data_IF_572507450476
#
_entry.id   IF_572507450476
#
_cell.length_a   1.000
_cell.length_b   1.000
_cell.length_c   1.000
_cell.angle_alpha   90.00
_cell.angle_beta   90.00
_cell.angle_gamma   90.00
#
_symmetry.space_group_name_H-M   'P 1'
#
loop_
_entity.id
_entity.type
_entity.pdbx_description
1 polymer ?
#
# COMPACT_ATOMS: atom_id res chain seq x y z
N UNK A 1 -22.09 49.00 12.02
CA UNK A 1 -21.38 47.53 11.82
C UNK A 1 -21.49 47.21 10.31
N UNK A 2 -20.58 47.93 10.05
CA UNK A 2 -18.92 48.37 10.12
C UNK A 2 -18.16 47.40 9.18
N UNK A 3 -17.89 47.98 8.13
CA UNK A 3 -16.04 48.02 7.38
C UNK A 3 -15.86 46.20 7.03
N UNK A 4 -16.25 46.11 5.41
CA UNK A 4 -15.60 46.42 4.30
C UNK A 4 -14.55 47.22 4.40
N UNK A 5 -13.24 47.80 4.69
CA UNK A 5 -12.51 48.39 3.78
C UNK A 5 -10.71 47.92 4.17
N UNK A 6 -10.65 47.17 2.61
CA UNK A 6 -9.16 46.78 2.62
C UNK A 6 -8.52 48.06 2.63
N UNK A 7 -7.63 47.94 3.38
CA UNK A 7 -6.09 48.37 2.75
C UNK A 7 -5.22 48.11 3.38
N UNK A 8 -3.48 47.48 2.44
CA UNK A 8 -2.77 47.21 2.77
C UNK A 8 -2.03 47.44 1.53
N UNK A 9 -0.61 47.99 1.19
CA UNK A 9 -0.10 48.68 0.21
C UNK A 9 0.52 47.94 -0.55
N UNK A 10 0.65 48.16 -1.97
CA UNK A 10 1.37 47.05 -2.99
C UNK A 10 2.95 47.60 -2.59
N UNK A 11 3.36 48.63 -2.05
CA UNK A 11 5.08 48.90 -2.12
C UNK A 11 6.09 47.93 -1.22
N UNK A 12 5.26 46.58 -0.13
CA UNK A 12 6.17 45.89 0.49
C UNK A 12 6.79 44.41 0.01
N UNK A 13 5.88 44.23 -0.93
CA UNK A 13 6.18 43.22 -1.76
C UNK A 13 7.27 42.99 -3.03
N UNK A 14 7.41 44.43 -3.41
CA UNK A 14 8.24 44.56 -4.07
C UNK A 14 9.79 44.66 -4.11
N UNK A 15 10.19 44.92 -2.82
CA UNK A 15 11.31 45.09 -2.40
C UNK A 15 11.72 44.04 -1.39
N UNK A 16 10.96 43.25 -1.34
CA UNK A 16 11.34 41.12 -0.94
C UNK A 16 11.61 40.84 -2.06
N UNK A 17 10.40 40.93 -3.12
CA UNK A 17 10.99 39.82 -4.49
C UNK A 17 12.15 40.54 -5.49
N UNK A 18 12.55 41.98 -4.94
CA UNK A 18 13.92 42.71 -5.20
C UNK A 18 15.25 42.20 -4.93
N UNK A 19 15.28 41.81 -3.37
CA UNK A 19 16.11 41.69 -2.81
C UNK A 19 16.29 40.03 -3.03
N UNK A 20 15.51 39.38 -2.98
CA UNK A 20 15.64 37.24 -3.13
C UNK A 20 16.12 37.61 -5.10
N UNK A 21 16.33 38.10 -5.80
CA UNK A 21 16.91 38.43 -7.12
C UNK A 21 18.32 38.82 -7.25
N UNK A 22 18.14 39.69 -5.97
CA UNK A 22 19.96 40.37 -6.35
C UNK A 22 20.84 39.35 -5.29
N UNK A 23 20.60 38.66 -4.46
CA UNK A 23 20.97 37.62 -3.57
C UNK A 23 21.32 36.43 -4.55
N UNK A 24 20.62 36.48 -5.78
CA UNK A 24 20.90 34.87 -6.20
C UNK A 24 21.50 35.14 -8.13
N UNK A 25 21.60 36.90 -8.17
CA UNK A 25 21.95 37.02 -9.23
C UNK A 25 23.97 37.78 -8.97
N UNK A 26 24.24 38.14 -7.81
CA UNK A 26 25.21 38.38 -6.99
C UNK A 26 26.39 37.38 -6.47
N UNK A 27 25.82 36.17 -6.50
CA UNK A 27 26.54 34.99 -6.40
C UNK A 27 26.73 34.15 -7.16
N UNK A 28 28.45 33.89 -7.69
CA UNK A 28 28.37 33.40 -9.05
C UNK A 28 28.88 31.83 -8.26
N UNK A 29 26.97 30.71 -8.14
CA UNK A 29 27.18 30.03 -7.33
C UNK A 29 27.39 28.83 -8.73
N UNK A 30 28.83 28.23 -9.23
CA UNK A 30 28.99 26.92 -10.06
C UNK A 30 28.52 26.07 -9.39
N UNK A 31 27.07 25.77 -8.44
CA UNK A 31 27.08 24.64 -7.93
C UNK A 31 25.88 24.43 -8.60
N UNK A 32 25.71 22.75 -8.61
CA UNK A 32 24.61 22.11 -9.21
C UNK A 32 23.84 22.21 -7.93
N UNK A 33 23.00 23.16 -7.40
CA UNK A 33 22.36 22.54 -6.19
C UNK A 33 20.79 22.20 -6.97
N UNK A 34 20.73 21.17 -6.77
CA UNK A 34 19.75 20.12 -6.92
C UNK A 34 19.18 20.51 -5.43
N UNK A 35 18.24 21.38 -6.18
CA UNK A 35 16.63 22.25 -5.66
C UNK A 35 15.83 20.56 -5.65
N UNK A 36 16.28 19.60 -5.63
CA UNK A 36 15.58 18.21 -4.97
C UNK A 36 14.73 18.37 -4.17
N UNK A 37 13.64 18.25 -3.96
CA UNK A 37 13.01 17.58 -2.50
C UNK A 37 13.45 15.95 -2.07
N UNK A 38 13.57 15.84 -1.20
CA UNK A 38 13.20 14.09 -0.29
C UNK A 38 12.29 13.61 -1.46
N UNK A 39 12.28 12.56 -1.78
CA UNK A 39 11.66 11.82 -2.63
C UNK A 39 11.33 10.48 -1.57
N UNK A 40 10.13 10.41 -0.93
CA UNK A 40 9.01 9.51 -0.38
C UNK A 40 8.87 8.46 -1.13
N UNK A 41 8.86 7.21 -1.23
CA UNK A 41 8.22 6.05 -2.10
C UNK A 41 8.03 5.16 -0.92
N UNK A 42 7.17 4.33 -1.33
CA UNK A 42 6.53 2.78 -0.81
C UNK A 42 6.98 1.83 -1.32
N UNK A 43 7.24 1.04 -1.00
CA UNK A 43 7.25 -0.72 -1.83
C UNK A 43 6.25 -1.39 -1.05
N UNK A 44 5.68 -2.52 -1.63
CA UNK A 44 4.32 -2.92 -1.33
C UNK A 44 4.76 -4.46 -2.38
N UNK A 45 4.44 -5.37 -1.30
CA UNK A 45 5.03 -6.85 -2.32
C UNK A 45 4.35 -7.76 -1.45
N UNK A 46 4.13 -9.27 -2.18
CA UNK A 46 3.42 -10.57 -1.59
C UNK A 46 2.32 -10.26 -0.52
N UNK A 47 1.29 -9.63 -1.03
CA UNK A 47 0.52 -9.11 0.19
C UNK A 47 -0.75 -10.62 0.13
N UNK A 48 -0.31 -11.59 -0.64
CA UNK A 48 -1.48 -12.85 -0.46
C UNK A 48 -2.45 -13.05 -0.13
N UNK A 49 -3.14 -12.29 -0.36
CA UNK A 49 -4.73 -12.22 0.14
C UNK A 49 -5.54 -13.23 -0.49
N UNK A 50 -5.24 -14.04 1.17
CA UNK A 50 -6.62 -14.84 1.62
C UNK A 50 -8.21 -14.87 1.34
N UNK A 51 -9.01 -14.89 0.75
CA UNK A 51 -10.49 -14.56 0.54
C UNK A 51 -10.86 -15.66 1.57
N UNK A 52 -10.19 -17.15 1.36
CA UNK A 52 -11.00 -18.10 2.74
C UNK A 52 -10.79 -17.95 3.92
N UNK A 53 -9.59 -16.65 4.37
CA UNK A 53 -8.98 -16.88 5.63
C UNK A 53 -10.57 -16.39 6.75
N UNK A 54 -10.08 -17.59 7.74
CA UNK A 54 -11.76 -17.50 8.55
C UNK A 54 -10.94 -17.33 10.16
N UNK A 55 -11.10 -16.17 10.47
CA UNK A 55 -10.97 -16.27 12.14
C UNK A 55 -11.31 -17.67 13.08
N UNK A 56 -10.61 -17.92 14.07
CA UNK A 56 -10.79 -18.98 14.55
C UNK A 56 -10.81 -20.13 14.23
N UNK A 57 -10.49 -20.51 13.01
CA UNK A 57 -10.18 -22.19 12.18
C UNK A 57 -8.78 -22.59 13.06
N UNK A 58 -8.79 -23.60 12.27
CA UNK A 58 -7.20 -24.51 12.17
C UNK A 58 -5.75 -23.55 11.77
N UNK A 59 -4.93 -23.34 12.75
CA UNK A 59 -3.73 -22.83 11.91
C UNK A 59 -2.59 -23.32 11.63
N UNK A 60 -2.94 -25.14 12.62
CA UNK A 60 -1.89 -25.45 12.48
C UNK A 60 -2.41 -27.02 11.75
N UNK A 61 -2.61 -27.14 10.71
CA UNK A 61 -2.90 -28.42 9.39
C UNK A 61 -1.71 -28.91 8.68
N UNK A 62 -2.00 -30.13 8.72
CA UNK A 62 -1.40 -30.96 7.91
C UNK A 62 -1.37 -30.32 6.20
N UNK A 63 -1.66 -29.27 5.78
CA UNK A 63 -1.86 -28.81 4.17
C UNK A 63 -0.70 -27.78 3.98
N UNK A 64 -0.48 -27.50 3.18
CA UNK A 64 0.70 -26.25 2.84
C UNK A 64 -0.18 -25.11 3.39
N UNK A 65 -1.62 -24.90 3.52
CA UNK A 65 -1.90 -23.90 3.41
C UNK A 65 -3.22 -23.90 4.42
N UNK A 66 -3.23 -23.26 5.77
CA UNK A 66 -4.25 -23.55 6.81
C UNK A 66 -5.00 -22.25 7.19
N UNK A 67 -5.54 -22.05 8.27
CA UNK A 67 -6.56 -20.54 8.95
C UNK A 67 -7.68 -21.03 7.81
N UNK A 68 -8.32 -21.59 7.05
CA UNK A 68 -9.43 -21.68 6.20
C UNK A 68 -10.30 -22.75 7.16
N UNK A 69 -11.70 -22.82 6.64
CA UNK A 69 -13.00 -23.72 7.05
C UNK A 69 -12.53 -24.92 6.75
N UNK A 70 -11.82 -25.38 5.44
CA UNK A 70 -11.46 -26.64 5.64
C UNK A 70 -10.15 -26.94 6.13
N UNK A 71 -9.38 -26.22 6.64
CA UNK A 71 -7.98 -26.84 7.42
C UNK A 71 -8.36 -27.84 8.35
N UNK A 72 -9.46 -27.97 8.81
CA UNK A 72 -9.99 -29.07 10.08
C UNK A 72 -10.56 -28.32 11.42
N UNK A 73 -10.78 -29.38 12.14
CA UNK A 73 -11.16 -29.36 13.46
C UNK A 73 -9.93 -28.74 14.10
N UNK A 74 -10.36 -27.86 15.11
CA UNK A 74 -9.70 -27.19 16.75
C UNK A 74 -9.80 -28.22 17.98
N UNK A 75 -8.41 -28.39 17.94
CA UNK A 75 -8.60 -29.21 19.23
C UNK A 75 -8.20 -28.55 20.56
N UNK A 76 -7.31 -27.84 20.10
CA UNK A 76 -6.66 -26.97 21.23
C UNK A 76 -6.97 -25.39 20.91
N UNK A 77 -7.42 -24.62 22.17
CA UNK A 77 -7.56 -23.22 21.46
C UNK A 77 -6.54 -22.42 20.85
N UNK A 78 -5.38 -22.64 21.69
CA UNK A 78 -4.16 -22.06 20.71
C UNK A 78 -3.72 -22.42 19.53
N UNK A 79 -4.90 -23.40 18.86
CA UNK A 79 -4.54 -24.22 17.43
C UNK A 79 -5.34 -23.14 16.35
N UNK A 80 -5.92 -21.61 16.91
CA UNK A 80 -7.11 -21.24 16.64
C UNK A 80 -6.00 -20.17 15.64
N UNK A 81 -6.74 -19.25 14.35
CA UNK A 81 -6.31 -18.66 13.77
C UNK A 81 -6.84 -17.61 13.83
N UNK A 82 -5.76 -15.86 14.28
CA UNK A 82 -5.87 -14.95 14.92
C UNK A 82 -6.78 -14.23 14.01
N UNK A 83 -7.55 -13.02 14.82
CA UNK A 83 -8.17 -11.89 14.01
C UNK A 83 -7.45 -11.29 12.98
N UNK A 84 -6.16 -11.15 13.01
CA UNK A 84 -5.32 -10.07 12.44
C UNK A 84 -4.52 -11.17 11.14
N UNK A 85 -4.31 -12.32 10.84
CA UNK A 85 -3.57 -13.27 10.26
C UNK A 85 -2.91 -14.15 11.80
N UNK A 86 -1.99 -15.12 11.08
CA UNK A 86 -1.59 -16.23 12.05
C UNK A 86 0.02 -16.12 11.36
N UNK A 87 0.77 -16.29 12.16
CA UNK A 87 2.43 -16.74 11.90
C UNK A 87 2.55 -18.33 11.34
N UNK A 88 1.42 -18.98 11.57
CA UNK A 88 1.62 -20.58 10.90
C UNK A 88 1.71 -20.47 9.27
N UNK A 89 1.15 -21.52 8.60
CA UNK A 89 1.18 -21.70 7.53
C UNK A 89 -0.32 -20.66 7.22
N UNK A 90 -0.05 -19.88 7.20
CA UNK A 90 -1.29 -18.65 6.85
C UNK A 90 -1.07 -17.71 6.06
N UNK A 91 -2.29 -17.12 4.85
CA UNK A 91 -2.08 -16.18 4.19
C UNK A 91 -3.13 -14.96 5.47
N UNK A 92 -3.34 -13.67 4.39
CA UNK A 92 -3.44 -12.61 4.91
C UNK A 92 -4.82 -12.46 4.67
N UNK A 93 -5.98 -12.25 5.92
CA UNK A 93 -6.89 -11.85 5.29
C UNK A 93 -7.41 -10.52 5.03
N UNK A 94 -8.60 -10.02 3.99
CA UNK A 94 -8.36 -8.89 3.49
C UNK A 94 -8.33 -7.76 4.45
N UNK A 95 -8.80 -8.13 5.84
CA UNK A 95 -8.79 -6.90 6.99
C UNK A 95 -7.52 -6.12 7.08
N UNK A 96 -6.52 -7.22 7.23
CA UNK A 96 -5.14 -6.79 7.19
C UNK A 96 -4.40 -6.02 6.62
N UNK A 97 -4.67 -6.47 5.22
CA UNK A 97 -4.14 -5.61 3.84
C UNK A 97 -4.97 -4.56 4.04
N UNK A 98 -6.29 -4.00 3.96
CA UNK A 98 -7.27 -2.76 4.48
C UNK A 98 -6.76 -2.05 4.99
N UNK A 99 -6.40 -2.74 6.09
CA UNK A 99 -5.94 -1.80 7.27
C UNK A 99 -4.56 -0.95 7.12
N UNK A 100 -3.62 -1.81 6.49
CA UNK A 100 -2.21 -1.58 6.28
C UNK A 100 -1.96 -0.68 5.24
N UNK A 101 -2.95 -0.66 4.08
CA UNK A 101 -3.23 0.23 3.32
C UNK A 101 -3.75 1.29 3.95
N UNK A 102 -4.94 1.54 4.49
CA UNK A 102 -5.13 2.46 5.07
C UNK A 102 -4.18 3.36 5.91
N UNK A 103 -3.73 2.76 6.63
CA UNK A 103 -2.59 3.19 7.51
C UNK A 103 -1.62 4.01 6.16
N UNK A 104 -1.13 3.56 5.43
CA UNK A 104 -0.02 3.98 4.33
C UNK A 104 -0.49 5.29 4.07
N UNK A 105 -1.77 5.36 3.58
CA UNK A 105 -2.38 6.35 2.68
C UNK A 105 -3.09 7.35 3.80
N UNK A 106 -3.03 7.46 4.78
CA UNK A 106 -2.90 8.50 5.90
C UNK A 106 -2.10 9.16 6.49
N UNK A 107 -0.91 8.04 6.75
CA UNK A 107 0.17 8.42 8.02
C UNK A 107 1.30 8.93 6.79
N UNK A 108 1.29 8.84 5.67
CA UNK A 108 2.78 9.25 4.87
C UNK A 108 2.03 10.20 3.65
N UNK A 109 2.53 10.99 3.41
CA UNK A 109 2.92 11.35 2.04
C UNK A 109 3.65 10.98 1.16
N UNK A 110 3.41 10.00 0.24
CA UNK A 110 4.49 9.99 -0.76
C UNK A 110 4.35 10.27 -2.34
N UNK A 111 5.55 10.03 -3.24
CA UNK A 111 5.32 10.62 -4.42
C UNK A 111 5.02 9.64 -4.66
N UNK A 112 5.50 8.92 -4.93
CA UNK A 112 4.38 7.39 -5.47
C UNK A 112 4.90 6.04 -5.07
N UNK A 113 4.67 4.79 -5.06
CA UNK A 113 4.49 3.58 -4.45
C UNK A 113 5.04 2.78 -5.96
N UNK A 114 6.00 1.64 -5.73
CA UNK A 114 5.91 0.36 -6.08
C UNK A 114 5.13 -0.83 -5.71
N UNK A 115 4.61 -1.67 -6.55
CA UNK A 115 4.10 -2.50 -6.21
C UNK A 115 4.54 -4.04 -7.02
N UNK A 116 5.04 -4.97 -6.14
CA UNK A 116 6.19 -5.97 -6.93
C UNK A 116 5.27 -7.49 -7.20
N UNK A 117 3.76 -7.55 -6.61
CA UNK A 117 3.33 -8.63 -7.40
C UNK A 117 2.76 -9.56 -6.28
N UNK A 118 2.66 -11.05 -6.39
CA UNK A 118 1.90 -12.33 -5.54
C UNK A 118 0.87 -11.93 -4.78
N UNK A 119 -0.20 -11.80 -5.57
CA UNK A 119 -1.59 -11.07 -4.98
C UNK A 119 -2.41 -12.60 -4.05
N UNK A 120 -2.46 -13.97 -5.29
CA UNK A 120 -3.18 -15.08 -4.62
C UNK A 120 -2.81 -15.64 -3.65
N UNK A 121 -3.47 -16.20 -2.70
CA UNK A 121 -2.80 -17.21 -1.98
C UNK A 121 -2.06 -18.31 -2.38
N UNK A 122 -1.55 -18.93 -1.27
CA UNK A 122 -0.87 -20.07 -1.70
C UNK A 122 -1.55 -21.74 -2.11
N UNK A 123 -2.84 -21.06 -2.37
CA UNK A 123 -3.65 -22.54 -2.60
C UNK A 123 -3.94 -22.95 -3.91
N UNK A 124 -2.26 -23.25 -4.12
CA UNK A 124 -2.03 -23.27 -5.55
C UNK A 124 -3.03 -25.17 -6.56
N UNK A 125 -3.33 -25.46 -5.39
CA UNK A 125 -3.66 -27.06 -5.88
C UNK A 125 -5.52 -26.93 -6.19
N UNK A 126 -5.93 -25.42 -5.58
CA UNK A 126 -7.37 -25.33 -6.30
C UNK A 126 -7.76 -23.93 -7.30
N UNK A 127 -6.41 -23.64 -7.54
CA UNK A 127 -6.46 -22.43 -8.14
C UNK A 127 -7.16 -22.41 -9.60
N UNK A 128 -7.82 -21.32 -9.91
CA UNK A 128 -8.50 -21.10 -11.59
C UNK A 128 -8.35 -19.58 -11.53
N UNK A 129 -8.52 -19.31 -13.28
CA UNK A 129 -8.13 -17.98 -13.92
C UNK A 129 -9.18 -17.12 -13.07
N UNK A 130 -10.60 -17.56 -12.75
CA UNK A 130 -11.35 -17.08 -12.50
C UNK A 130 -11.36 -16.39 -10.90
N UNK A 131 -10.94 -17.16 -9.70
CA UNK A 131 -10.18 -16.76 -8.88
C UNK A 131 -9.61 -15.93 -8.79
N UNK A 132 -8.13 -15.92 -9.75
CA UNK A 132 -7.32 -15.28 -9.48
C UNK A 132 -7.68 -13.60 -9.91
N UNK A 133 -7.92 -13.89 -11.12
CA UNK A 133 -8.65 -12.66 -11.88
C UNK A 133 -9.54 -11.59 -10.67
N UNK A 134 -10.02 -12.41 -10.03
CA UNK A 134 -11.12 -11.81 -8.25
C UNK A 134 -10.34 -11.07 -7.84
N UNK A 135 -9.29 -12.18 -7.19
CA UNK A 135 -8.32 -11.51 -5.98
C UNK A 135 -7.72 -10.66 -6.89
N UNK A 136 -7.10 -10.07 -7.73
CA UNK A 136 -6.67 -9.22 -8.26
C UNK A 136 -7.27 -7.87 -8.45
N UNK A 137 -8.17 -8.04 -8.59
CA UNK A 137 -9.48 -7.21 -8.84
C UNK A 137 -9.67 -6.61 -7.46
N UNK A 138 -9.91 -7.13 -6.73
CA UNK A 138 -9.76 -7.10 -5.22
C UNK A 138 -8.74 -6.15 -4.73
N UNK A 139 -7.72 -6.92 -4.75
CA UNK A 139 -6.52 -6.31 -4.18
C UNK A 139 -6.36 -4.96 -5.30
N UNK A 140 -6.03 -4.71 -6.28
CA UNK A 140 -5.79 -3.65 -7.10
C UNK A 140 -6.90 -2.53 -6.41
N UNK A 141 -8.10 -2.99 -6.59
CA UNK A 141 -9.37 -1.87 -5.67
C UNK A 141 -9.00 -1.47 -4.87
N UNK A 142 -8.35 -1.97 -3.89
CA UNK A 142 -7.92 -1.78 -1.96
C UNK A 142 -7.00 -0.77 -2.49
N UNK A 143 -5.90 -1.65 -3.13
CA UNK A 143 -4.75 -0.19 -3.13
C UNK A 143 -5.05 0.99 -3.61
N UNK A 144 -5.29 0.99 -4.59
CA UNK A 144 -6.41 2.37 -5.59
C UNK A 144 -7.39 3.51 -4.78
N UNK A 145 -7.85 2.28 -3.93
CA UNK A 145 -9.05 2.99 -3.21
C UNK A 145 -8.00 3.99 -2.09
N UNK A 146 -7.42 3.14 -1.28
CA UNK A 146 -6.78 3.29 0.38
C UNK A 146 -5.66 4.57 -0.59
N UNK A 147 -4.56 4.58 -1.40
CA UNK A 147 -4.03 5.04 -1.82
C UNK A 147 -4.33 6.50 -2.38
N UNK A 148 -5.61 7.02 -2.52
CA UNK A 148 -6.14 8.03 -3.15
C UNK A 148 -5.39 8.89 -4.15
N UNK A 149 -5.18 7.94 -5.38
CA UNK A 149 -4.46 8.68 -6.80
C UNK A 149 -3.05 8.96 -6.45
N UNK A 150 -2.52 8.31 -5.66
CA UNK A 150 -0.83 8.13 -5.45
C UNK A 150 -0.53 7.20 -7.00
N UNK A 151 0.78 7.29 -7.61
CA UNK A 151 1.03 7.05 -8.94
C UNK A 151 1.58 5.37 -8.33
N UNK A 152 0.99 3.78 -8.78
CA UNK A 152 1.63 2.89 -7.97
C UNK A 152 2.21 2.45 -9.44
N UNK A 153 3.62 1.82 -9.57
CA UNK A 153 4.02 0.85 -10.55
C UNK A 153 3.78 -0.24 -10.03
N UNK A 154 3.06 -1.20 -10.73
CA UNK A 154 2.73 -2.79 -10.63
C UNK A 154 4.05 -3.52 -11.31
N UNK A 155 4.43 -4.74 -10.87
CA UNK A 155 4.83 -5.61 -11.56
C UNK A 155 4.25 -6.78 -11.08
N UNK A 156 4.60 -7.70 -12.16
CA UNK A 156 3.71 -9.26 -12.25
C UNK A 156 4.30 -9.74 -11.14
N UNK A 157 4.04 -10.97 -10.36
CA UNK A 157 4.79 -11.75 -9.54
C UNK A 157 4.13 -12.87 -9.90
N UNK A 158 4.94 -14.42 -9.48
CA UNK A 158 5.00 -15.46 -10.03
C UNK A 158 3.37 -16.18 -9.50
N UNK A 159 2.62 -15.87 -8.60
CA UNK A 159 1.49 -16.43 -7.98
C UNK A 159 0.50 -15.80 -8.93
N UNK A 160 0.61 -14.91 -10.05
CA UNK A 160 -0.50 -14.34 -10.51
C UNK A 160 -1.33 -15.21 -12.07
N UNK A 161 0.01 -16.15 -12.59
CA UNK A 161 -0.55 -17.31 -13.49
C UNK A 161 -0.92 -18.39 -13.08
N UNK A 162 -2.13 -18.73 -13.83
CA UNK A 162 -2.35 -20.04 -13.61
C UNK A 162 -2.24 -21.10 -14.60
N UNK A 163 -1.64 -21.82 -14.58
CA UNK A 163 -0.67 -22.32 -13.38
C UNK A 163 0.18 -21.47 -12.38
N UNK A 164 0.33 -21.07 -11.49
CA UNK A 164 1.76 -20.26 -11.62
C UNK A 164 3.18 -20.44 -11.77
N UNK A 165 3.81 -19.43 -11.90
CA UNK A 165 5.31 -19.42 -12.62
C UNK A 165 5.56 -19.41 -14.03
N UNK A 166 4.80 -19.52 -14.74
CA UNK A 166 3.98 -19.29 -15.94
C UNK A 166 4.12 -17.93 -16.62
#
# INVERSE_FOLDING_TARGET
MDLLKRNSNPVSMSLLVGLLWLVCYMQSITSTEVCTGLVKTYKLSDTHYDPEYAEGSLAACDEPLCCRLDSGEVKNDTDRAGRWGDLRFCDLPFRTLDNMLEHIGRKHNLDFAYWTGDLPPHDVWKITREANTKNFNTTTAAIFKRLRGLPVYPVVGNHESVPPNM
#
